data_IF_471169224706
#
_entry.id   IF_471169224706
#
_cell.length_a   1.000
_cell.length_b   1.000
_cell.length_c   1.000
_cell.angle_alpha   90.00
_cell.angle_beta   90.00
_cell.angle_gamma   90.00
#
_symmetry.space_group_name_H-M   'P 1'
#
loop_
_entity.id
_entity.type
_entity.pdbx_description
1 polymer ?
#
# COMPACT_ATOMS: atom_id res chain seq x y z
N UNK A 1 11.36 -15.07 9.88
CA UNK A 1 11.68 -14.18 8.54
C UNK A 1 11.96 -12.50 9.26
N UNK A 2 12.38 -12.46 8.45
CA UNK A 2 12.56 -10.48 8.36
C UNK A 2 11.62 -9.83 7.41
N UNK A 3 11.81 -8.48 7.35
CA UNK A 3 10.87 -7.60 6.76
C UNK A 3 11.54 -8.01 4.98
N UNK A 4 12.98 -8.05 4.35
CA UNK A 4 13.56 -8.08 3.78
C UNK A 4 13.10 -9.41 2.62
N UNK A 5 12.54 -10.49 4.11
CA UNK A 5 11.77 -12.20 3.64
C UNK A 5 10.73 -11.88 2.65
N UNK A 6 9.79 -11.14 3.48
CA UNK A 6 8.57 -10.63 3.10
C UNK A 6 8.48 -9.98 2.31
N UNK A 7 9.21 -8.95 1.65
CA UNK A 7 9.58 -8.46 0.45
C UNK A 7 9.55 -9.19 -0.77
N UNK A 8 10.94 -10.06 -0.57
CA UNK A 8 11.19 -10.79 -1.89
C UNK A 8 10.10 -11.91 -2.10
N UNK A 9 9.16 -12.24 -0.85
CA UNK A 9 8.29 -12.94 -1.07
C UNK A 9 6.89 -12.50 -1.80
N UNK A 10 6.37 -10.99 -1.82
CA UNK A 10 5.56 -10.62 -2.25
C UNK A 10 5.10 -10.98 -3.90
N UNK A 11 5.92 -10.97 -5.03
CA UNK A 11 5.66 -11.68 -6.16
C UNK A 11 5.10 -12.92 -6.28
N UNK A 12 5.89 -13.74 -5.41
CA UNK A 12 5.44 -15.31 -5.15
C UNK A 12 4.06 -15.64 -4.52
N UNK A 13 3.47 -14.82 -3.81
CA UNK A 13 2.27 -14.41 -2.78
C UNK A 13 1.28 -14.63 -3.69
N UNK A 14 1.50 -12.91 -4.73
CA UNK A 14 0.60 -12.56 -5.96
C UNK A 14 0.82 -13.64 -7.26
N UNK A 15 1.21 -14.09 -7.28
CA UNK A 15 1.57 -15.05 -8.38
C UNK A 15 0.47 -15.79 -7.99
N UNK A 16 0.72 -16.83 -6.76
CA UNK A 16 -0.30 -17.70 -6.63
C UNK A 16 -2.12 -17.08 -5.97
N UNK A 17 -2.11 -15.96 -5.78
CA UNK A 17 -3.13 -15.48 -5.87
C UNK A 17 -3.97 -15.48 -7.33
N UNK A 18 -3.04 -14.98 -8.25
CA UNK A 18 -3.65 -14.51 -9.47
C UNK A 18 -4.26 -16.16 -10.01
N UNK A 19 -3.51 -16.93 -9.70
CA UNK A 19 -3.66 -18.46 -10.06
C UNK A 19 -5.50 -18.82 -10.00
N UNK A 20 -6.31 -18.38 -8.74
CA UNK A 20 -7.12 -18.41 -7.70
C UNK A 20 -8.02 -17.20 -7.71
N UNK A 21 -7.96 -16.03 -8.53
CA UNK A 21 -8.00 -14.92 -8.70
C UNK A 21 -9.75 -14.93 -8.30
N UNK A 22 -10.15 -15.11 -9.56
CA UNK A 22 -12.06 -15.40 -9.23
C UNK A 22 -12.14 -15.99 -7.90
N UNK A 23 -11.74 -17.45 -7.68
CA UNK A 23 -12.09 -17.40 -6.25
C UNK A 23 -11.91 -16.54 -4.91
N UNK A 24 -11.02 -15.95 -5.18
CA UNK A 24 -10.20 -15.24 -3.70
C UNK A 24 -11.71 -13.70 -3.64
N UNK A 25 -12.31 -13.49 -4.61
CA UNK A 25 -12.77 -12.23 -4.70
C UNK A 25 -14.27 -12.75 -5.17
N UNK A 26 -14.70 -13.61 -4.77
CA UNK A 26 -15.62 -14.34 -5.44
C UNK A 26 -17.02 -13.27 -4.87
N UNK A 27 -16.89 -13.40 -3.34
CA UNK A 27 -17.79 -12.86 -2.45
C UNK A 27 -17.86 -11.67 -2.45
N UNK A 28 -16.85 -10.73 -2.77
CA UNK A 28 -17.19 -9.44 -2.78
C UNK A 28 -17.84 -8.82 -4.40
N UNK A 29 -17.32 -9.81 -5.16
CA UNK A 29 -17.90 -9.38 -6.60
C UNK A 29 -19.69 -9.97 -6.45
N UNK A 30 -20.03 -10.66 -5.91
CA UNK A 30 -21.15 -10.76 -5.52
C UNK A 30 -22.02 -10.07 -4.68
N UNK A 31 -21.20 -9.52 -3.47
CA UNK A 31 -22.24 -8.48 -3.15
C UNK A 31 -22.19 -6.91 -4.63
N UNK A 32 -21.16 -6.59 -4.63
CA UNK A 32 -21.46 -5.59 -5.88
C UNK A 32 -22.46 -5.76 -7.02
N UNK A 33 -22.02 -6.97 -7.47
CA UNK A 33 -23.48 -7.34 -7.98
C UNK A 33 -24.98 -7.16 -8.07
N UNK A 34 -25.30 -7.79 -6.65
CA UNK A 34 -26.21 -8.16 -6.14
C UNK A 34 -26.92 -6.64 -5.42
N UNK A 35 -25.78 -5.90 -5.29
CA UNK A 35 -26.23 -4.46 -4.56
C UNK A 35 -26.66 -3.45 -5.58
N UNK A 36 -27.52 -2.36 -4.90
CA UNK A 36 -27.48 -1.16 -6.25
C UNK A 36 -26.62 -0.15 -5.49
N UNK A 37 -25.34 -0.10 -5.70
CA UNK A 37 -24.50 0.92 -5.32
C UNK A 37 -23.78 1.77 -6.65
N UNK A 38 -23.75 3.16 -6.10
CA UNK A 38 -23.36 4.24 -6.71
C UNK A 38 -22.10 4.56 -6.50
N UNK A 39 -21.45 4.25 -5.23
CA UNK A 39 -19.96 3.96 -5.15
C UNK A 39 -19.30 3.12 -4.30
N UNK A 40 -18.06 3.38 -4.01
CA UNK A 40 -17.28 2.36 -3.26
C UNK A 40 -16.52 3.44 -2.06
N UNK A 41 -16.63 3.07 -1.00
CA UNK A 41 -16.12 3.66 0.15
C UNK A 41 -14.70 2.83 0.85
N UNK A 42 -13.97 2.72 0.49
CA UNK A 42 -13.08 2.00 1.44
C UNK A 42 -12.37 3.29 2.61
N UNK A 43 -12.62 2.30 4.07
CA UNK A 43 -12.28 3.12 5.30
C UNK A 43 -11.11 2.29 5.85
N UNK A 44 -9.68 3.04 6.09
CA UNK A 44 -8.64 2.23 6.30
C UNK A 44 -7.80 3.64 6.99
N UNK A 45 -6.52 2.81 7.48
CA UNK A 45 -5.72 3.89 8.36
C UNK A 45 -4.06 3.33 7.92
N UNK A 46 -3.08 4.03 7.41
CA UNK A 46 -1.43 3.29 7.77
C UNK A 46 -1.53 2.35 6.17
N UNK A 47 -0.39 1.82 6.45
CA UNK A 47 -0.79 0.96 5.12
C UNK A 47 -1.70 0.13 4.78
N UNK A 48 -2.82 0.12 5.15
CA UNK A 48 -4.09 -0.52 4.18
C UNK A 48 -4.51 1.04 3.43
N UNK A 49 -4.63 2.07 4.02
CA UNK A 49 -5.05 2.79 3.64
C UNK A 49 -4.26 3.40 2.09
N UNK A 50 -2.59 3.39 2.51
CA UNK A 50 -1.94 3.52 1.40
C UNK A 50 -2.17 2.61 0.29
N UNK A 51 -2.32 1.30 0.05
CA UNK A 51 -2.63 0.52 -0.10
C UNK A 51 -3.92 0.80 -1.36
N UNK A 52 -5.10 0.89 -0.83
CA UNK A 52 -5.97 1.38 -1.21
C UNK A 52 -5.97 2.74 -1.91
N UNK A 53 -5.32 3.35 -1.45
CA UNK A 53 -4.87 4.69 -2.69
C UNK A 53 -3.98 4.05 -3.55
N UNK A 54 -3.20 3.50 -3.76
CA UNK A 54 -2.60 2.93 -4.73
C UNK A 54 -3.46 2.14 -5.56
N UNK A 55 -4.66 1.64 -5.58
CA UNK A 55 -5.59 0.73 -5.97
C UNK A 55 -6.86 1.72 -6.35
N UNK A 56 -7.43 2.99 -5.70
CA UNK A 56 -8.20 3.80 -6.33
C UNK A 56 -8.53 3.98 -7.85
N UNK A 57 -7.53 4.65 -8.74
CA UNK A 57 -7.94 5.04 -10.14
C UNK A 57 -7.96 4.03 -10.56
N UNK A 58 -7.27 2.09 -10.35
CA UNK A 58 -7.73 1.12 -11.48
C UNK A 58 -9.44 0.78 -10.73
N UNK A 59 -9.52 1.13 -9.62
CA UNK A 59 -11.37 0.90 -9.22
C UNK A 59 -12.01 1.42 -9.71
N UNK A 60 -11.65 2.80 -9.91
CA UNK A 60 -12.54 3.81 -10.54
C UNK A 60 -12.97 3.27 -11.88
N UNK A 61 -11.89 2.99 -12.68
CA UNK A 61 -11.68 2.90 -13.99
C UNK A 61 -12.54 1.55 -13.66
N UNK A 62 -12.20 0.20 -13.59
CA UNK A 62 -12.68 -0.83 -13.58
C UNK A 62 -14.13 -0.57 -13.49
N UNK A 63 -14.48 -0.24 -12.34
CA UNK A 63 -16.33 -0.30 -11.96
C UNK A 63 -16.91 0.83 -12.42
N UNK A 64 -16.74 1.70 -13.24
CA UNK A 64 -17.18 2.65 -13.69
C UNK A 64 -17.85 3.86 -12.50
N UNK A 65 -17.74 3.35 -11.22
CA UNK A 65 -18.10 4.34 -10.23
C UNK A 65 -16.83 5.39 -9.58
N UNK A 66 -17.47 6.30 -8.29
CA UNK A 66 -16.98 6.76 -7.31
C UNK A 66 -15.84 6.15 -6.53
N UNK A 67 -14.57 6.05 -6.41
CA UNK A 67 -14.22 5.61 -5.14
C UNK A 67 -13.46 6.60 -4.13
N UNK A 68 -13.98 6.63 -3.22
CA UNK A 68 -13.11 7.18 -1.89
C UNK A 68 -12.35 6.01 -0.68
N UNK A 69 -11.50 6.60 -0.40
CA UNK A 69 -10.03 6.12 0.58
C UNK A 69 -10.36 7.25 1.47
N UNK A 70 -10.97 6.90 2.80
CA UNK A 70 -11.15 7.67 4.13
C UNK A 70 -10.47 6.93 5.06
N UNK A 71 -9.84 7.91 6.31
CA UNK A 71 -9.90 7.21 7.66
C UNK A 71 -10.74 6.85 8.55
N UNK A 72 -10.71 6.00 9.09
CA UNK A 72 -11.71 5.49 10.26
C UNK A 72 -12.83 7.05 11.17
N UNK A 73 -11.73 7.80 11.38
CA UNK A 73 -11.99 9.31 12.18
C UNK A 73 -12.97 9.87 11.16
N UNK A 74 -12.54 10.15 10.07
CA UNK A 74 -12.88 11.31 8.90
C UNK A 74 -14.44 10.76 8.67
N UNK A 75 -14.13 9.68 8.64
CA UNK A 75 -15.78 8.43 8.38
C UNK A 75 -16.43 8.68 9.34
N UNK A 76 -16.37 8.69 10.13
CA UNK A 76 -17.67 8.71 11.98
C UNK A 76 -17.68 9.83 11.76
N UNK A 77 -17.11 11.10 11.99
CA UNK A 77 -17.11 12.54 12.03
C UNK A 77 -17.35 13.09 10.96
N UNK A 78 -17.25 12.64 9.80
CA UNK A 78 -17.43 13.69 8.60
C UNK A 78 -17.92 13.55 7.49
N UNK A 79 -17.37 12.35 6.80
CA UNK A 79 -17.15 11.61 5.35
C UNK A 79 -18.45 10.52 5.37
N UNK A 80 -19.23 10.49 6.47
CA UNK A 80 -20.04 8.95 6.31
C UNK A 80 -21.58 9.58 5.48
N UNK A 81 -21.97 10.62 5.56
CA UNK A 81 -22.93 11.06 4.32
C UNK A 81 -23.30 10.98 3.75
N UNK A 82 -22.31 10.93 2.76
CA UNK A 82 -22.13 10.71 1.34
C UNK A 82 -21.14 10.02 0.50
N UNK A 83 -21.58 9.63 -0.59
CA UNK A 83 -22.44 9.17 -1.10
C UNK A 83 -23.68 8.06 -0.01
N UNK A 84 -24.34 7.88 -0.15
CA UNK A 84 -25.49 7.29 0.45
C UNK A 84 -25.46 5.58 0.31
N UNK A 85 -25.79 5.35 -1.31
CA UNK A 85 -25.64 4.20 -1.30
C UNK A 85 -24.39 3.63 -2.26
N UNK A 86 -23.16 3.88 -0.91
CA UNK A 86 -21.85 3.23 -1.36
C UNK A 86 -21.34 2.09 -0.39
N UNK A 87 -21.06 1.13 -0.67
CA UNK A 87 -20.53 0.15 -0.69
C UNK A 87 -19.36 0.69 0.10
N UNK A 88 -19.36 0.11 1.54
CA UNK A 88 -18.12 0.44 2.41
C UNK A 88 -16.97 -0.58 2.56
N UNK A 89 -16.25 -0.55 2.14
CA UNK A 89 -15.10 -1.76 2.84
C UNK A 89 -13.91 -0.86 3.77
N UNK A 90 -14.32 -1.69 5.32
CA UNK A 90 -13.37 -1.48 6.06
C UNK A 90 -12.32 -2.71 6.56
N UNK A 91 -10.80 -2.22 6.08
CA UNK A 91 -9.75 -2.62 5.88
C UNK A 91 -8.97 -3.18 7.30
N UNK A 92 -8.79 -3.47 7.94
CA UNK A 92 -7.77 -4.11 9.05
C UNK A 92 -6.53 -5.29 8.54
N UNK A 93 -5.22 -4.88 8.59
CA UNK A 93 -4.86 -6.41 8.61
C UNK A 93 -4.78 -7.29 9.43
N UNK A 94 -4.32 -7.17 10.84
CA UNK A 94 -4.59 -7.66 11.90
C UNK A 94 -5.93 -7.58 12.30
N UNK A 95 -6.74 -7.28 12.09
CA UNK A 95 -8.51 -7.68 12.83
C UNK A 95 -8.22 -6.24 13.68
N UNK A 96 -7.86 -5.95 15.04
CA UNK A 96 -7.65 -5.61 15.93
C UNK A 96 -7.28 -3.89 16.06
N UNK A 97 -7.92 -2.88 14.63
CA UNK A 97 -7.41 -1.63 14.76
C UNK A 97 -8.99 -1.10 15.42
N UNK A 98 -8.83 -0.63 16.14
CA UNK A 98 -10.01 -0.08 17.59
C UNK A 98 -10.63 0.96 16.70
N UNK A 99 -9.93 1.49 16.09
CA UNK A 99 -10.81 2.76 14.60
C UNK A 99 -11.28 2.12 13.77
N UNK A 100 -10.92 1.33 13.29
CA UNK A 100 -10.94 0.49 11.93
C UNK A 100 -12.92 -0.08 12.52
N UNK A 101 -12.68 -0.78 13.86
CA UNK A 101 -13.62 -1.74 14.40
C UNK A 101 -14.82 -0.38 14.63
N UNK A 102 -14.71 0.51 15.56
CA UNK A 102 -15.28 1.77 15.63
C UNK A 102 -16.11 2.11 14.09
N UNK A 103 -15.61 2.52 13.07
CA UNK A 103 -16.01 2.72 11.71
C UNK A 103 -17.42 1.58 11.56
N UNK A 104 -16.75 0.25 11.81
CA UNK A 104 -18.03 -1.07 11.28
C UNK A 104 -18.74 -0.77 12.42
N UNK A 105 -18.40 -0.79 13.56
CA UNK A 105 -20.11 -0.38 14.50
C UNK A 105 -20.80 0.99 13.82
N UNK A 106 -20.29 1.90 13.41
CA UNK A 106 -20.95 3.52 13.26
C UNK A 106 -21.80 2.45 11.83
N UNK A 107 -21.04 2.07 10.79
CA UNK A 107 -22.06 1.31 9.83
C UNK A 107 -22.93 0.62 9.90
N UNK A 108 -23.04 -0.20 11.08
CA UNK A 108 -24.12 -1.39 11.67
C UNK A 108 -25.24 -0.61 12.01
N UNK A 109 -24.47 0.52 12.88
CA UNK A 109 -26.07 1.46 13.47
C UNK A 109 -26.95 2.58 13.06
N UNK A 110 -26.05 2.46 11.44
CA UNK A 110 -26.70 3.40 10.32
C UNK A 110 -27.56 2.09 9.34
N UNK A 111 -27.13 1.27 9.61
CA UNK A 111 -28.06 -0.03 8.27
C UNK A 111 -26.99 0.18 6.85
N UNK A 112 -25.67 0.71 7.21
CA UNK A 112 -24.91 0.92 5.66
C UNK A 112 -23.99 -0.58 5.59
N UNK A 113 -24.27 -0.53 4.13
CA UNK A 113 -23.68 -1.73 3.77
C UNK A 113 -22.02 -1.85 3.71
N UNK A 114 -21.53 -2.74 4.72
CA UNK A 114 -20.17 -3.06 4.61
C UNK A 114 -19.71 -4.29 4.63
N UNK A 115 -18.12 -4.06 4.53
CA UNK A 115 -17.82 -5.86 4.30
C UNK A 115 -16.14 -5.38 5.23
N UNK A 116 -15.78 -6.14 5.88
CA UNK A 116 -14.37 -5.89 6.54
C UNK A 116 -13.51 -6.61 5.82
N UNK A 117 -12.57 -6.47 5.12
CA UNK A 117 -10.95 -7.18 4.58
C UNK A 117 -10.28 -7.38 5.86
N UNK A 118 -9.59 -8.23 6.09
CA UNK A 118 -8.57 -8.54 6.83
C UNK A 118 -7.37 -9.96 6.31
N UNK A 119 -6.37 -10.21 7.32
CA UNK A 119 -5.30 -10.96 7.05
C UNK A 119 -5.89 -12.50 8.29
N UNK A 120 -6.99 -12.13 9.10
CA UNK A 120 -7.87 -13.31 10.61
C UNK A 120 -8.67 -12.78 10.32
N UNK A 121 -9.37 -13.70 10.29
CA UNK A 121 -10.83 -13.41 9.74
C UNK A 121 -11.53 -14.22 11.25
N UNK A 122 -10.52 -14.72 12.12
CA UNK A 122 -10.69 -14.95 13.35
C UNK A 122 -10.83 -13.64 14.44
N UNK A 123 -10.31 -12.47 14.16
CA UNK A 123 -9.89 -11.70 14.67
C UNK A 123 -11.08 -10.29 14.90
N UNK A 124 -11.24 -9.91 16.42
CA UNK A 124 -12.21 -9.07 16.67
C UNK A 124 -13.10 -8.12 15.42
N UNK A 125 -12.51 -8.17 14.87
CA UNK A 125 -13.41 -7.09 13.77
C UNK A 125 -14.72 -8.12 13.16
N UNK A 126 -14.81 -9.52 13.10
CA UNK A 126 -15.54 -10.34 12.82
C UNK A 126 -16.98 -10.37 13.52
N UNK A 127 -16.86 -9.55 14.98
CA UNK A 127 -17.82 -9.30 15.66
C UNK A 127 -18.92 -7.95 15.80
N UNK A 128 -18.00 -6.83 14.56
CA UNK A 128 -18.27 -5.93 13.98
C UNK A 128 -19.08 -5.52 12.67
N UNK A 129 -19.24 -6.52 11.39
CA UNK A 129 -20.28 -7.21 10.63
C UNK A 129 -20.27 -8.38 10.04
N UNK A 130 -21.12 -8.60 9.40
CA UNK A 130 -21.56 -9.87 8.98
C UNK A 130 -20.52 -10.20 8.27
N UNK A 131 -20.06 -9.91 7.10
CA UNK A 131 -18.79 -9.93 6.28
C UNK A 131 -17.56 -9.62 6.47
N UNK A 132 -17.12 -10.71 6.66
CA UNK A 132 -15.78 -10.67 6.92
C UNK A 132 -14.85 -11.82 5.95
N UNK A 133 -13.70 -10.94 5.03
CA UNK A 133 -12.69 -11.16 3.91
C UNK A 133 -11.92 -11.64 4.06
N UNK A 134 -10.65 -12.69 3.98
CA UNK A 134 -9.60 -12.86 3.86
C UNK A 134 -8.86 -12.19 2.44
N UNK A 135 -8.35 -11.28 2.26
CA UNK A 135 -7.48 -10.57 1.06
C UNK A 135 -6.26 -11.69 0.33
N UNK A 136 -5.87 -12.64 1.40
CA UNK A 136 -5.22 -13.74 0.67
C UNK A 136 -3.59 -13.62 1.26
N UNK A 137 -3.64 -12.53 1.67
CA UNK A 137 -1.82 -12.44 2.39
C UNK A 137 -1.26 -13.77 2.79
N UNK A 138 -2.11 -14.25 3.65
CA UNK A 138 -1.70 -15.33 4.33
C UNK A 138 -0.75 -14.99 5.92
N UNK A 139 0.64 -15.60 6.27
CA UNK A 139 1.00 -15.78 7.28
C UNK A 139 2.29 -14.33 6.87
N UNK A 140 2.02 -13.30 7.56
CA UNK A 140 3.31 -12.08 8.15
C UNK A 140 2.86 -11.77 9.19
N UNK A 141 4.07 -11.72 10.27
CA UNK A 141 4.71 -12.27 11.24
C UNK A 141 5.63 -10.83 11.76
N UNK A 142 6.06 -9.89 11.06
CA UNK A 142 6.61 -8.58 10.65
C UNK A 142 6.00 -7.53 11.76
N UNK A 143 6.09 -6.73 12.66
CA UNK A 143 5.45 -5.71 13.03
C UNK A 143 5.07 -4.54 12.14
N UNK A 144 6.18 -4.63 10.93
CA UNK A 144 5.42 -3.53 9.48
C UNK A 144 4.81 -3.97 8.64
N UNK A 145 3.38 -4.29 8.25
CA UNK A 145 3.05 -4.70 7.36
C UNK A 145 4.08 -4.16 5.71
N UNK A 146 4.48 -4.97 5.22
CA UNK A 146 5.02 -5.45 3.95
C UNK A 146 4.53 -5.77 2.97
N UNK A 147 4.27 -7.38 3.11
CA UNK A 147 3.71 -8.24 2.16
C UNK A 147 2.28 -7.99 1.83
N UNK A 148 1.55 -7.70 2.72
CA UNK A 148 0.00 -7.33 3.27
C UNK A 148 -0.29 -6.14 2.44
N UNK A 149 0.49 -5.41 2.14
CA UNK A 149 0.30 -4.48 1.34
C UNK A 149 0.28 -4.35 -0.16
N UNK A 150 1.16 -5.32 -0.65
CA UNK A 150 1.34 -5.50 -2.21
C UNK A 150 -0.03 -6.31 -2.47
N UNK A 151 -0.14 -7.59 -1.01
CA UNK A 151 -1.19 -7.90 -1.51
C UNK A 151 -2.96 -7.19 -1.64
N UNK A 152 -2.50 -6.75 -1.23
CA UNK A 152 -3.88 -5.37 -0.85
C UNK A 152 -4.51 -4.84 -2.11
N UNK A 153 -3.30 -3.93 -2.71
CA UNK A 153 -3.06 -3.39 -3.62
C UNK A 153 -3.75 -4.63 -4.91
N UNK A 154 -3.20 -5.66 -5.12
CA UNK A 154 -3.40 -7.18 -5.61
C UNK A 154 -5.23 -7.55 -5.65
N UNK A 155 -5.42 -7.57 -4.68
CA UNK A 155 -7.04 -8.42 -4.29
C UNK A 155 -7.60 -6.81 -4.72
N UNK A 156 -7.14 -5.76 -4.57
CA UNK A 156 -8.24 -4.65 -4.59
C UNK A 156 -8.62 -4.68 -6.40
N UNK A 157 -7.43 -4.35 -7.04
CA UNK A 157 -7.21 -4.83 -8.91
C UNK A 157 -8.25 -5.65 -9.05
N UNK A 158 -7.77 -7.24 -8.35
CA UNK A 158 -8.47 -8.21 -8.75
C UNK A 158 -10.56 -8.16 -8.74
N UNK A 159 -10.79 -7.55 -7.75
CA UNK A 159 -11.87 -6.77 -7.40
C UNK A 159 -12.55 -6.35 -8.24
N UNK A 160 -11.82 -5.16 -8.99
CA UNK A 160 -11.83 -4.38 -9.76
C UNK A 160 -12.24 -4.99 -11.17
N UNK A 161 -11.24 -5.91 -11.64
CA UNK A 161 -11.86 -6.59 -12.63
C UNK A 161 -12.85 -7.49 -12.98
N UNK A 162 -13.06 -8.61 -11.68
CA UNK A 162 -14.18 -8.99 -11.58
C UNK A 162 -15.42 -8.47 -11.56
N UNK A 163 -15.44 -7.67 -10.91
CA UNK A 163 -16.47 -6.58 -10.58
C UNK A 163 -16.82 -5.49 -11.49
N UNK A 164 -15.41 -5.46 -12.28
CA UNK A 164 -16.35 -4.75 -13.50
C UNK A 164 -17.21 -5.82 -14.47
N UNK A 165 -16.73 -7.21 -14.68
CA UNK A 165 -17.25 -7.70 -15.43
C UNK A 165 -18.36 -8.23 -14.76
N UNK A 166 -18.85 -8.50 -13.57
CA UNK A 166 -19.88 -8.97 -12.90
C UNK A 166 -20.93 -7.37 -13.37
N UNK A 167 -20.81 -6.37 -13.53
CA UNK A 167 -21.08 -4.66 -13.80
C UNK A 167 -21.69 -5.03 -15.06
N UNK A 168 -20.90 -5.12 -15.79
CA UNK A 168 -21.17 -5.36 -17.35
C UNK A 168 -20.13 -4.04 -18.14
N UNK A 169 -19.39 -3.66 -17.38
CA UNK A 169 -18.24 -2.17 -17.45
C UNK A 169 -16.73 -3.06 -18.35
N UNK A 170 -16.40 -4.04 -17.90
CA UNK A 170 -15.62 -5.05 -18.47
C UNK A 170 -16.04 -6.31 -19.23
N UNK A 171 -15.31 -6.23 -20.72
CA UNK A 171 -15.67 -7.55 -21.11
C UNK A 171 -15.34 -8.76 -20.97
N UNK A 172 -15.22 -10.12 -21.46
CA UNK A 172 -13.96 -10.97 -20.95
C UNK A 172 -13.04 -10.99 -21.89
N UNK A 173 -13.02 -10.40 -23.14
CA UNK A 173 -11.67 -9.85 -23.26
C UNK A 173 -10.64 -8.58 -22.54
N UNK A 174 -11.54 -7.91 -21.87
CA UNK A 174 -10.77 -6.49 -21.37
C UNK A 174 -10.28 -7.73 -20.03
N UNK A 175 -10.99 -8.63 -19.56
CA UNK A 175 -10.59 -9.10 -18.26
C UNK A 175 -9.51 -9.99 -18.38
N UNK A 176 -9.17 -10.88 -19.45
CA UNK A 176 -8.23 -10.72 -19.91
C UNK A 176 -7.21 -10.55 -20.11
N UNK A 177 -7.04 -9.00 -20.38
CA UNK A 177 -5.98 -8.34 -20.91
C UNK A 177 -5.74 -7.80 -19.72
N UNK A 178 -6.34 -7.54 -18.34
CA UNK A 178 -6.16 -6.62 -16.99
C UNK A 178 -5.84 -8.01 -16.35
N UNK A 179 -5.73 -9.12 -16.37
CA UNK A 179 -5.22 -10.26 -15.93
C UNK A 179 -3.73 -10.32 -16.12
N UNK A 180 -3.57 -10.09 -17.95
CA UNK A 180 -2.29 -10.65 -18.28
C UNK A 180 -1.51 -9.26 -17.63
N UNK A 181 -1.55 -7.74 -18.10
CA UNK A 181 -1.39 -6.52 -17.63
C UNK A 181 -0.53 -6.54 -15.91
N UNK A 182 -2.04 -7.31 -14.84
CA UNK A 182 -1.42 -7.60 -14.00
C UNK A 182 -0.31 -8.76 -13.27
N UNK A 183 -0.38 -9.77 -14.21
CA UNK A 183 1.19 -10.71 -14.48
C UNK A 183 2.05 -10.07 -14.70
N UNK A 184 2.12 -9.22 -15.66
CA UNK A 184 3.64 -8.27 -15.99
C UNK A 184 3.84 -7.17 -14.95
N UNK A 185 3.11 -7.04 -14.30
CA UNK A 185 3.63 -6.06 -13.01
C UNK A 185 3.98 -6.58 -11.79
N UNK A 186 4.00 -7.74 -11.64
CA UNK A 186 3.65 -8.54 -10.65
C UNK A 186 5.10 -9.06 -10.80
N UNK A 187 6.00 -9.19 -12.19
CA UNK A 187 6.84 -9.79 -12.91
C UNK A 187 7.69 -8.58 -12.26
N UNK A 188 7.01 -7.61 -13.09
CA UNK A 188 8.22 -5.90 -12.70
C UNK A 188 7.68 -6.00 -10.99
N UNK A 189 7.56 -6.56 -10.13
CA UNK A 189 7.76 -6.16 -8.87
C UNK A 189 9.25 -7.24 -8.33
N UNK A 190 8.74 -8.63 -9.01
CA UNK A 190 10.19 -9.37 -8.50
C UNK A 190 11.31 -8.81 -9.00
N UNK A 191 11.25 -7.85 -10.20
CA UNK A 191 12.77 -7.36 -10.90
C UNK A 191 12.78 -5.98 -10.29
N UNK A 192 11.93 -5.64 -9.66
CA UNK A 192 12.42 -4.23 -8.97
C UNK A 192 12.67 -3.82 -7.42
N UNK A 193 12.68 -5.85 -7.08
CA UNK A 193 13.47 -5.79 -5.88
C UNK A 193 14.90 -5.88 -6.12
N UNK A 194 15.07 -6.98 -7.22
CA UNK A 194 16.61 -6.81 -7.16
C UNK A 194 16.99 -5.74 -7.76
N UNK A 195 16.69 -4.91 -8.44
CA UNK A 195 17.09 -3.46 -8.87
C UNK A 195 17.04 -2.68 -7.44
N UNK A 196 16.35 -2.72 -6.55
CA UNK A 196 16.26 -2.05 -5.34
C UNK A 196 17.35 -2.55 -4.11
N UNK A 197 17.62 -3.25 -4.25
CA UNK A 197 18.62 -4.54 -3.51
C UNK A 197 19.99 -3.79 -4.45
N UNK A 198 20.25 -3.77 -5.58
CA UNK A 198 21.59 -3.50 -5.70
C UNK A 198 21.38 -1.90 -5.73
N UNK A 199 20.45 -1.44 -5.74
CA UNK A 199 20.84 0.13 -5.36
C UNK A 199 21.11 -0.03 -4.05
N UNK A 200 20.40 -0.35 -3.30
CA UNK A 200 20.75 0.06 -1.61
C UNK A 200 22.08 -0.42 -1.65
N UNK A 201 22.85 -1.39 -1.90
CA UNK A 201 24.34 -1.91 -1.83
C UNK A 201 25.34 -0.56 -2.38
N UNK A 202 24.95 0.01 -3.30
CA UNK A 202 25.38 1.03 -3.80
C UNK A 202 25.15 2.51 -3.33
N UNK A 203 24.69 2.43 -2.55
CA UNK A 203 24.28 3.46 -1.97
C UNK A 203 24.13 3.41 -0.46
N UNK A 204 24.46 2.12 -0.14
CA UNK A 204 24.38 1.83 1.15
C UNK A 204 25.06 3.26 2.53
N UNK A 205 25.87 3.81 2.45
CA UNK A 205 26.52 5.07 3.31
C UNK A 205 25.44 5.88 3.52
N UNK A 206 24.88 6.67 2.35
CA UNK A 206 24.14 7.56 1.66
C UNK A 206 22.94 7.68 2.60
N UNK A 207 22.60 6.29 2.13
CA UNK A 207 20.53 5.78 2.71
C UNK A 207 20.60 5.52 3.63
N UNK A 208 22.31 5.53 4.86
CA UNK A 208 22.19 5.48 6.49
C UNK A 208 22.52 6.56 7.14
N UNK A 209 22.19 8.06 6.43
CA UNK A 209 22.32 9.11 6.98
C UNK A 209 21.03 9.19 7.64
N UNK A 210 21.15 9.85 9.03
CA UNK A 210 19.78 10.50 9.20
C UNK A 210 19.10 11.75 8.73
N UNK A 211 18.86 11.50 7.25
CA UNK A 211 18.37 12.71 6.76
C UNK A 211 16.76 12.83 6.61
N UNK A 212 15.97 13.91 6.44
CA UNK A 212 14.92 13.80 5.89
C UNK A 212 14.57 13.31 4.81
N UNK A 213 13.53 12.59 4.15
CA UNK A 213 13.04 12.41 3.36
C UNK A 213 12.17 12.67 2.69
N UNK A 214 11.82 12.88 1.32
CA UNK A 214 10.47 13.50 0.79
C UNK A 214 10.49 12.43 -0.76
N UNK A 215 9.15 12.26 -0.37
CA UNK A 215 8.60 10.84 -2.03
C UNK A 215 7.91 11.70 -2.63
N UNK A 216 7.80 12.23 -4.12
CA UNK A 216 6.58 12.82 -4.26
C UNK A 216 5.91 11.31 -5.58
N UNK A 217 4.81 11.83 -6.22
CA UNK A 217 4.42 10.56 -6.84
C UNK A 217 2.55 10.97 -7.07
N UNK A 218 2.13 10.69 -8.85
CA UNK A 218 0.85 11.13 -8.93
C UNK A 218 0.37 10.07 -9.08
N UNK A 219 -1.12 10.14 -9.25
CA UNK A 219 -2.06 8.77 -9.11
C UNK A 219 -1.63 7.45 -8.32
N UNK A 220 -1.39 6.39 -8.94
CA UNK A 220 -1.37 5.26 -8.06
C UNK A 220 -0.23 5.84 -7.45
N UNK A 221 1.08 6.13 -7.85
CA UNK A 221 2.51 6.04 -7.25
C UNK A 221 1.91 6.95 -6.21
N UNK A 222 0.91 7.91 -6.05
CA UNK A 222 0.67 8.85 -4.69
C UNK A 222 0.40 7.99 -3.80
N UNK A 223 -0.20 6.78 -3.58
CA UNK A 223 -0.58 5.71 -2.67
C UNK A 223 1.09 4.92 -2.68
N UNK A 224 1.86 5.03 -3.51
CA UNK A 224 3.20 4.21 -3.29
C UNK A 224 4.15 5.46 -2.50
N UNK A 225 4.03 6.47 -3.07
CA UNK A 225 4.36 7.60 -1.73
C UNK A 225 3.95 7.82 -0.32
N UNK A 226 3.09 7.65 0.14
CA UNK A 226 2.86 7.64 1.19
C UNK A 226 3.12 6.00 1.85
N UNK A 227 3.01 5.11 1.50
CA UNK A 227 3.94 4.13 2.07
C UNK A 227 5.40 4.10 2.19
N UNK A 228 5.70 4.40 1.76
CA UNK A 228 7.30 4.94 1.23
C UNK A 228 7.67 6.00 2.41
N UNK A 229 6.81 6.95 2.63
CA UNK A 229 7.02 7.81 3.94
C UNK A 229 6.70 6.95 5.44
N UNK A 230 5.78 6.66 5.11
CA UNK A 230 5.38 5.72 6.56
C UNK A 230 6.88 5.01 6.68
N UNK A 231 7.19 4.18 6.05
CA UNK A 231 8.23 2.79 6.05
C UNK A 231 9.57 3.41 6.06
N UNK A 232 10.06 4.39 5.82
CA UNK A 232 11.14 5.25 6.02
C UNK A 232 10.93 6.10 7.23
N UNK A 233 10.04 6.38 7.60
CA UNK A 233 9.67 7.22 9.26
C UNK A 233 9.70 6.05 10.38
N UNK A 234 8.71 4.82 10.13
CA UNK A 234 8.74 3.79 11.32
C UNK A 234 10.13 3.19 10.95
N UNK A 235 10.69 2.33 10.40
CA UNK A 235 11.78 1.60 10.38
C UNK A 235 13.00 2.35 10.37
N UNK A 236 13.45 3.09 9.89
CA UNK A 236 14.83 4.11 9.61
C UNK A 236 14.27 4.80 10.57
N UNK A 237 13.77 5.69 11.33
CA UNK A 237 13.21 6.61 12.17
C UNK A 237 13.62 7.93 11.78
N UNK A 238 13.64 8.55 10.68
CA UNK A 238 13.91 9.50 10.07
C UNK A 238 12.49 10.27 9.45
N UNK A 239 12.60 11.63 9.72
CA UNK A 239 11.07 12.56 9.13
C UNK A 239 10.81 12.17 7.48
N UNK A 240 10.04 11.40 7.22
CA UNK A 240 9.32 11.55 5.81
C UNK A 240 8.35 11.91 5.29
N UNK A 241 8.01 12.68 3.97
CA UNK A 241 6.92 13.02 3.79
C UNK A 241 6.61 12.87 2.25
N UNK A 242 5.01 12.92 1.73
CA UNK A 242 4.99 12.25 0.78
C UNK A 242 4.11 13.41 0.03
N UNK A 243 4.36 13.29 -1.12
CA UNK A 243 3.18 14.76 -1.54
C UNK A 243 3.03 14.04 -2.96
N UNK A 244 1.90 14.82 -3.86
CA UNK A 244 1.63 14.51 -5.40
C UNK A 244 2.77 15.95 -5.81
N UNK A 245 2.95 15.35 -7.03
CA UNK A 245 3.99 16.04 -7.87
C UNK A 245 3.23 17.76 -7.80
N UNK A 246 2.26 18.32 -8.04
CA UNK A 246 1.75 19.61 -8.09
C UNK A 246 2.08 20.34 -7.03
N UNK A 247 1.64 19.64 -5.89
CA UNK A 247 1.16 19.62 -4.36
C UNK A 247 2.19 20.38 -4.04
N UNK A 248 3.54 19.17 -4.43
CA UNK A 248 5.23 19.35 -3.86
C UNK A 248 5.34 20.75 -4.17
N UNK A 249 5.29 21.32 -5.24
CA UNK A 249 6.29 22.48 -6.09
C UNK A 249 5.36 23.91 -5.32
N UNK A 250 4.18 23.82 -4.74
CA UNK A 250 3.95 24.57 -4.26
C UNK A 250 3.69 24.96 -2.82
N UNK A 251 5.22 24.87 -2.22
CA UNK A 251 5.42 25.27 -1.24
C UNK A 251 6.77 24.31 -0.51
N UNK A 252 6.39 23.02 -0.29
CA UNK A 252 6.58 21.74 0.10
C UNK A 252 8.95 21.87 -0.30
N UNK A 253 8.65 22.18 -1.59
CA UNK A 253 10.03 22.03 -1.82
C UNK A 253 11.11 23.55 -1.34
N UNK A 254 10.05 24.21 -0.81
CA UNK A 254 11.12 25.29 0.45
C UNK A 254 11.94 24.74 0.66
N UNK A 255 11.64 23.48 1.49
CA UNK A 255 12.14 22.96 2.63
C UNK A 255 13.42 22.49 1.86
N UNK A 256 13.80 21.93 0.87
CA UNK A 256 15.17 20.64 0.35
C UNK A 256 16.35 21.80 0.52
N UNK A 257 16.96 21.36 1.00
CA UNK A 257 18.87 21.53 1.39
C UNK A 257 19.29 20.97 1.30
N UNK A 258 20.68 20.88 0.93
CA UNK A 258 21.92 19.51 0.81
C UNK A 258 21.87 18.68 1.90
N UNK A 259 21.48 17.79 1.49
CA UNK A 259 21.17 16.22 2.60
C UNK A 259 19.94 15.98 2.53
N UNK A 260 19.08 16.01 2.28
CA UNK A 260 17.54 15.82 1.95
C UNK A 260 17.87 14.60 1.31
N UNK A 261 17.42 13.62 1.10
CA UNK A 261 16.73 12.22 0.09
C UNK A 261 15.30 12.90 -0.37
N UNK A 262 15.28 13.10 -1.80
CA UNK A 262 13.76 12.85 -2.65
C UNK A 262 13.89 12.34 -3.39
N UNK A 263 13.09 11.29 -3.36
CA UNK A 263 12.59 10.11 -4.58
C UNK A 263 11.51 11.12 -4.88
N UNK A 264 11.48 10.72 -6.32
CA UNK A 264 10.24 11.32 -7.52
C UNK A 264 9.81 9.87 -8.46
N UNK A 265 9.08 9.66 -8.40
CA UNK A 265 8.23 8.80 -8.80
C UNK A 265 7.57 9.07 -10.30
N UNK A 266 8.24 8.74 -11.14
CA UNK A 266 7.41 8.84 -12.65
C UNK A 266 6.49 8.64 -12.95
N UNK A 267 5.51 8.89 -13.85
CA UNK A 267 4.68 8.35 -14.53
C UNK A 267 5.05 7.71 -15.05
N UNK A 268 3.93 6.80 -15.53
CA UNK A 268 4.20 5.37 -16.22
C UNK A 268 4.40 5.36 -17.74
N UNK A 269 4.10 6.59 -17.71
CA UNK A 269 3.80 6.99 -19.15
C UNK A 269 4.97 8.21 -19.65
N UNK A 270 6.13 8.72 -18.44
CA UNK A 270 6.84 9.43 -18.53
C UNK A 270 6.88 10.60 -18.08
N UNK A 271 6.42 12.06 -17.58
CA UNK A 271 6.15 12.84 -16.96
C UNK A 271 7.40 13.97 -17.59
N UNK A 272 7.44 14.79 -18.46
CA UNK A 272 8.51 15.88 -18.46
C UNK A 272 8.30 16.79 -16.96
N UNK A 273 7.47 17.03 -16.57
CA UNK A 273 6.92 17.75 -15.39
C UNK A 273 7.82 17.11 -14.41
N UNK A 274 7.75 16.16 -13.81
CA UNK A 274 8.30 15.53 -12.64
C UNK A 274 10.28 15.02 -13.11
N UNK A 275 10.18 14.66 -14.22
CA UNK A 275 11.48 14.76 -14.63
C UNK A 275 12.62 16.22 -14.67
N UNK A 276 11.62 17.14 -15.18
CA UNK A 276 12.04 18.48 -14.88
C UNK A 276 12.30 19.22 -13.05
N UNK A 277 11.44 17.98 -12.17
CA UNK A 277 11.28 18.71 -10.86
C UNK A 277 12.53 18.02 -10.31
N UNK A 278 12.92 17.20 -10.53
CA UNK A 278 14.24 15.98 -10.82
C UNK A 278 15.69 16.96 -10.73
N UNK A 279 15.42 17.26 -11.93
CA UNK A 279 16.35 18.07 -13.19
C UNK A 279 17.22 19.24 -12.11
N UNK A 280 15.54 19.27 -11.10
CA UNK A 280 16.08 21.04 -10.50
C UNK A 280 16.58 20.64 -9.01
N UNK A 281 15.85 19.78 -8.66
CA UNK A 281 16.33 19.40 -7.56
C UNK A 281 17.96 19.01 -7.14
N UNK A 282 18.04 18.17 -8.40
CA UNK A 282 19.32 17.40 -8.57
C UNK A 282 20.76 18.70 -8.44
N UNK A 283 20.39 19.98 -8.37
CA UNK A 283 21.44 20.95 -8.02
C UNK A 283 20.94 21.05 -6.62
N UNK A 284 20.32 21.09 -6.09
CA UNK A 284 19.98 21.25 -4.20
C UNK A 284 20.69 19.88 -3.44
N UNK A 285 20.42 18.83 -4.03
CA UNK A 285 21.15 17.67 -3.38
C UNK A 285 21.35 16.70 -4.13
N UNK A 286 22.85 16.36 -4.08
CA UNK A 286 23.02 15.20 -4.71
C UNK A 286 22.24 13.81 -4.57
N UNK A 287 21.40 13.53 -3.54
CA UNK A 287 20.39 12.61 -3.18
C UNK A 287 19.20 12.55 -3.70
N UNK A 288 19.20 12.82 -4.83
CA UNK A 288 17.57 12.65 -5.90
C UNK A 288 17.76 12.10 -6.50
N UNK A 289 16.66 11.32 -6.42
CA UNK A 289 16.24 9.95 -7.52
C UNK A 289 14.75 9.99 -8.48
N UNK A 290 15.25 9.79 -9.31
CA UNK A 290 13.91 9.57 -10.30
C UNK A 290 13.48 7.79 -10.73
N UNK A 291 12.67 7.45 -10.33
CA UNK A 291 12.08 6.09 -10.81
C UNK A 291 11.58 6.20 -11.77
N UNK A 292 12.01 6.15 -13.34
CA UNK A 292 11.22 5.98 -14.02
C UNK A 292 11.55 4.65 -15.21
N UNK A 293 10.22 4.57 -15.76
CA UNK A 293 9.89 4.01 -16.90
C UNK A 293 10.85 4.06 -18.11
N UNK A 294 11.31 5.42 -18.52
CA UNK A 294 11.94 6.03 -19.62
C UNK A 294 12.77 6.68 -19.42
N UNK A 295 14.31 5.93 -18.80
CA UNK A 295 15.21 6.08 -18.20
C UNK A 295 16.10 7.02 -19.60
N UNK A 296 16.45 8.22 -19.08
CA UNK A 296 17.56 9.24 -20.33
C UNK A 296 19.15 9.01 -20.23
N UNK A 297 19.68 8.31 -19.04
CA UNK A 297 21.12 8.74 -18.52
C UNK A 297 21.37 9.46 -17.65
N UNK A 298 20.92 9.81 -17.17
CA UNK A 298 20.76 10.59 -16.09
C UNK A 298 21.59 10.25 -14.80
N UNK A 299 22.24 10.84 -14.44
CA UNK A 299 22.86 10.20 -13.01
C UNK A 299 22.19 9.94 -11.89
N UNK A 300 20.72 10.66 -11.49
CA UNK A 300 20.01 10.32 -10.73
C UNK A 300 18.54 9.56 -11.08
N UNK A 301 18.78 8.72 -12.20
CA UNK A 301 17.21 7.58 -12.62
C UNK A 301 17.88 6.50 -12.32
N UNK A 302 16.50 5.97 -11.60
CA UNK A 302 16.47 4.36 -11.29
C UNK A 302 15.48 3.72 -12.39
N UNK A 303 16.03 3.17 -13.20
CA UNK A 303 15.13 2.41 -14.49
C UNK A 303 14.30 1.38 -13.29
N UNK A 304 12.85 1.84 -14.00
CA UNK A 304 11.88 0.87 -13.25
C UNK A 304 11.21 0.41 -14.45
N UNK A 305 10.58 -1.41 -14.56
CA UNK A 305 9.80 -2.04 -15.62
C UNK A 305 8.89 -0.95 -16.13
N UNK A 306 8.20 -1.21 -17.28
CA UNK A 306 7.12 -0.53 -17.71
C UNK A 306 5.97 -1.11 -17.51
N UNK A 307 5.11 -1.51 -17.50
CA UNK A 307 3.68 -1.99 -16.35
C UNK A 307 2.55 -0.83 -17.31
N UNK A 308 1.30 -1.47 -17.06
CA UNK A 308 -0.05 -0.75 -17.36
C UNK A 308 -0.04 0.44 -16.14
N UNK A 309 -0.54 1.58 -16.51
CA UNK A 309 -0.15 2.47 -16.03
C UNK A 309 -0.87 2.66 -14.38
N UNK A 310 -2.45 2.22 -14.77
CA UNK A 310 -2.65 1.86 -13.29
C UNK A 310 -2.30 0.95 -12.00
N UNK A 311 -1.37 0.19 -12.57
CA UNK A 311 -0.50 -0.78 -11.77
C UNK A 311 0.83 -0.61 -11.34
N UNK A 312 1.23 0.64 -12.18
CA UNK A 312 2.75 1.12 -11.24
C UNK A 312 3.07 1.68 -10.27
N UNK A 313 2.01 1.32 -9.39
CA UNK A 313 2.33 0.51 -8.13
C UNK A 313 3.22 -0.04 -7.56
N UNK A 314 2.31 -1.38 -8.20
CA UNK A 314 3.08 -2.53 -7.72
C UNK A 314 4.91 -2.56 -7.50
N UNK A 315 5.38 -2.44 -8.65
CA UNK A 315 7.16 -2.63 -8.56
C UNK A 315 7.52 -1.21 -8.15
N UNK A 316 6.80 -0.13 -7.83
CA UNK A 316 7.29 0.93 -6.89
C UNK A 316 7.02 0.87 -5.57
N UNK A 317 6.52 0.33 -4.95
CA UNK A 317 6.26 -0.13 -3.44
C UNK A 317 7.37 -1.05 -3.09
N UNK A 318 7.59 -1.90 -3.75
CA UNK A 318 8.72 -2.87 -3.09
C UNK A 318 10.05 -2.42 -3.20
N UNK A 319 10.46 -1.36 -3.89
CA UNK A 319 11.65 -0.34 -3.99
C UNK A 319 11.64 0.34 -2.55
N UNK A 320 11.00 1.15 -2.49
CA UNK A 320 10.62 1.19 -1.30
C UNK A 320 10.53 0.52 0.12
N UNK A 321 10.17 -0.42 0.21
CA UNK A 321 10.08 -1.63 1.44
C UNK A 321 11.92 -2.23 1.03
N UNK A 322 12.09 -2.88 0.29
CA UNK A 322 13.28 -2.97 0.24
C UNK A 322 14.84 -1.88 1.00
N UNK A 323 14.44 -0.63 0.34
CA UNK A 323 15.30 0.20 1.21
C UNK A 323 15.13 0.27 2.50
N UNK A 324 13.29 0.23 3.22
CA UNK A 324 13.17 0.73 4.37
C UNK A 324 14.03 -0.81 5.07
N UNK A 325 13.67 -2.12 4.83
CA UNK A 325 13.84 -3.46 5.38
C UNK A 325 15.85 -3.32 5.24
N UNK A 326 16.30 -3.38 4.21
CA UNK A 326 17.97 -3.03 4.57
C UNK A 326 18.77 -2.06 5.36
N UNK A 327 18.18 -0.87 4.92
CA UNK A 327 18.79 0.11 6.10
C UNK A 327 18.39 -0.03 7.08
N UNK A 328 17.39 -0.53 7.55
CA UNK A 328 16.75 -0.25 9.68
C UNK A 328 17.47 -1.68 9.87
N UNK A 329 17.94 -3.21 9.37
CA UNK A 329 18.79 -3.85 9.33
C UNK A 329 20.43 -3.07 9.38
N UNK A 330 20.83 -2.63 8.33
CA UNK A 330 22.03 -2.07 8.91
C UNK A 330 22.01 -1.09 9.96
N UNK A 331 21.13 -0.15 10.09
CA UNK A 331 21.16 0.17 11.68
C UNK A 331 20.83 -0.24 12.49
N UNK A 332 20.08 -1.10 12.68
CA UNK A 332 19.53 -1.96 13.72
C UNK A 332 18.20 -1.05 14.70
N UNK A 333 17.55 -0.77 13.69
CA UNK A 333 16.77 0.38 14.02
C UNK A 333 15.22 -0.15 14.53
N UNK A 334 15.56 -1.67 14.36
CA UNK A 334 13.78 -2.27 14.64
C UNK A 334 13.36 -1.91 16.01
N UNK A 335 14.52 -1.79 16.87
CA UNK A 335 13.73 -1.76 18.50
C UNK A 335 13.16 -0.33 18.51
N UNK A 336 12.13 -0.40 19.18
CA UNK A 336 11.11 0.86 19.79
C UNK A 336 11.94 1.44 20.71
N UNK A 337 11.77 2.59 21.17
CA UNK A 337 12.38 3.12 21.88
C UNK A 337 11.49 3.25 23.22
N UNK A 338 11.45 3.01 24.64
CA UNK A 338 11.02 2.17 25.65
C UNK A 338 9.66 3.31 26.19
N UNK A 339 9.97 4.40 25.70
CA UNK A 339 8.92 5.62 25.96
C UNK A 339 7.57 5.19 25.41
N UNK A 340 8.01 5.33 23.55
CA UNK A 340 6.94 4.70 22.98
C UNK A 340 5.91 3.56 22.75
N UNK A 341 6.83 2.15 23.99
CA UNK A 341 5.75 1.72 23.79
C UNK A 341 4.57 1.72 25.06
N UNK A 342 5.34 2.81 26.22
CA UNK A 342 4.08 3.38 26.86
C UNK A 342 2.79 3.97 26.56
N UNK A 343 3.48 5.23 25.40
CA UNK A 343 2.84 5.65 24.34
C UNK A 343 1.50 5.28 23.90
N UNK A 344 2.03 3.91 23.53
CA UNK A 344 1.36 2.83 22.40
C UNK A 344 0.24 2.13 22.74
N UNK A 345 0.86 1.82 23.95
CA UNK A 345 -0.65 1.51 25.22
C UNK A 345 -1.60 2.25 25.69
N UNK A 346 -1.08 3.74 26.21
CA UNK A 346 -2.15 4.28 26.28
C UNK A 346 -2.76 4.91 25.29
N UNK A 347 -2.59 5.23 23.71
CA UNK A 347 -3.35 5.33 22.84
C UNK A 347 -4.01 4.08 22.29
N UNK A 348 -4.46 3.02 23.09
CA UNK A 348 -5.12 1.87 22.57
C UNK A 348 -5.77 1.65 21.33
N UNK A 349 -4.51 1.79 20.55
CA UNK A 349 -5.17 1.69 18.66
C UNK A 349 -5.11 0.26 18.68
N UNK A 350 -5.13 -0.65 19.34
CA UNK A 350 -5.29 -2.19 19.05
C UNK A 350 -6.43 -2.48 20.21
N UNK A 351 -7.37 -3.46 19.46
CA UNK A 351 -7.97 -4.26 20.77
C UNK A 351 -7.28 -5.57 21.41
N UNK A 352 -8.00 -5.74 22.33
CA UNK A 352 -7.58 -6.56 23.44
C UNK A 352 -7.47 -8.12 22.62
N UNK A 353 -6.45 -8.76 23.40
CA UNK A 353 -5.54 -9.64 22.73
C UNK A 353 -4.96 -9.84 21.38
N UNK A 354 -4.45 -8.67 21.40
CA UNK A 354 -3.71 -7.92 19.79
C UNK A 354 -1.92 -8.64 20.38
N UNK A 355 -1.39 -8.81 21.01
CA UNK A 355 -0.01 -9.71 21.18
C UNK A 355 -0.20 -10.86 21.43
N UNK A 356 -1.40 -11.11 21.84
CA UNK A 356 -1.17 -13.06 21.91
C UNK A 356 -1.48 -13.01 20.14
N UNK A 357 -2.35 -12.60 19.62
CA UNK A 357 -2.29 -12.94 18.45
C UNK A 357 -0.90 -12.78 17.52
N UNK A 358 -0.33 -12.14 17.82
CA UNK A 358 1.05 -11.31 17.01
C UNK A 358 1.84 -12.57 17.59
N UNK A 359 1.83 -13.10 18.86
CA UNK A 359 2.69 -14.36 19.02
C UNK A 359 2.31 -15.96 18.50
N UNK A 360 1.03 -15.49 18.40
CA UNK A 360 0.58 -16.86 17.59
C UNK A 360 1.20 -16.89 15.95
N UNK A 361 0.66 -15.61 15.33
CA UNK A 361 1.35 -15.30 14.16
C UNK A 361 3.01 -15.83 13.83
N UNK A 362 3.71 -15.59 14.83
CA UNK A 362 5.10 -15.56 14.88
C UNK A 362 4.96 -16.75 15.03
N UNK A 363 4.69 -17.66 16.11
CA UNK A 363 4.82 -19.40 15.81
C UNK A 363 4.10 -19.79 14.23
N UNK A 364 3.11 -19.41 13.65
CA UNK A 364 2.70 -20.01 12.79
C UNK A 364 3.82 -19.79 11.58
N UNK A 365 4.30 -18.77 11.49
CA UNK A 365 5.46 -17.94 10.61
C UNK A 365 6.64 -19.19 10.05
N UNK A 366 7.52 -19.81 11.60
CA UNK A 366 7.82 -20.30 11.62
C UNK A 366 7.82 -21.89 11.60
N UNK A 367 6.26 -22.54 11.77
CA UNK A 367 6.41 -23.15 11.20
C UNK A 367 5.69 -23.89 9.32
N UNK A 368 5.66 -22.63 8.83
CA UNK A 368 5.12 -22.51 7.58
C UNK A 368 6.42 -22.45 6.25
N UNK A 369 7.38 -21.39 7.45
CA UNK A 369 8.54 -20.81 6.85
C UNK A 369 9.60 -21.95 7.06
N UNK A 370 9.68 -22.77 8.05
CA UNK A 370 10.96 -23.85 8.01
C UNK A 370 11.67 -23.08 9.11
N UNK A 371 11.24 -21.93 9.87
CA UNK A 371 12.78 -21.46 10.25
C UNK A 371 12.80 -22.03 12.19
#
# INVERSE_FOLDING_TARGET
>A
MKMLDYVQLAHVRMGANLERSSELVAQLVDIIQSGSFDALRIVASGSSRHAADCARDYLQDALQMQVSVVTPEAFVDFEHTYPQHALNIAVSQSGYSTNTIAALDYMRAHDMAAVALTANVEAPIKEHTDIVLDYGVGVESVDFVTLGVEVLVEYLVLFGIYGGQARGTIDAKGVAQRLDDLREAIQANAVMCKTAEAYVQDHMLELSEHTPAMVVGNGPNYGAAEEAALKLSETIKIPAMHHEGEEFVHGPEMQIVPGYLVFIVDDPQGSERLANIADALSNVTTKTVLLTAHPKGRAHEVAVPQVAPLLSAIPNLVFFQTIAAMIAERLKSWDVHPYLDAVSKQMEVKAEGYEESVNALKAKAAECYGM
#
